data_IF_765727401769
#
_entry.id   IF_765727401769
#
_cell.length_a   1.000
_cell.length_b   1.000
_cell.length_c   1.000
_cell.angle_alpha   90.00
_cell.angle_beta   90.00
_cell.angle_gamma   90.00
#
_symmetry.space_group_name_H-M   'P 1'
#
loop_
_entity.id
_entity.type
_entity.pdbx_description
1 polymer ?
#
# COMPACT_ATOMS: atom_id res chain seq x y z
N UNK A 1 -16.99 35.48 -70.40
CA UNK A 1 -16.18 36.14 -69.28
C UNK A 1 -16.82 35.93 -67.79
N UNK A 2 -17.97 36.58 -67.86
CA UNK A 2 -18.59 36.59 -66.68
C UNK A 2 -18.87 35.01 -65.31
N UNK A 3 -19.29 34.03 -66.23
CA UNK A 3 -19.73 32.64 -66.46
C UNK A 3 -18.89 31.72 -65.26
N UNK A 4 -17.47 32.35 -65.74
CA UNK A 4 -16.26 31.62 -64.85
C UNK A 4 -15.89 31.84 -63.28
N UNK A 5 -16.03 33.35 -63.38
CA UNK A 5 -15.76 33.88 -62.26
C UNK A 5 -16.93 33.68 -61.28
N UNK A 6 -18.08 33.52 -61.35
CA UNK A 6 -19.19 32.88 -60.63
C UNK A 6 -19.16 31.60 -59.93
N UNK A 7 -17.92 30.52 -60.61
CA UNK A 7 -17.99 29.11 -60.24
C UNK A 7 -16.62 29.29 -59.26
N UNK A 8 -16.11 29.83 -59.35
CA UNK A 8 -14.60 29.87 -58.34
C UNK A 8 -15.08 30.77 -57.13
N UNK A 9 -15.87 30.95 -56.94
CA UNK A 9 -16.61 32.17 -56.38
C UNK A 9 -17.20 30.89 -55.18
N UNK A 10 -17.39 30.06 -55.68
CA UNK A 10 -18.51 29.09 -55.00
C UNK A 10 -17.48 27.60 -54.46
N UNK A 11 -16.39 27.47 -55.33
CA UNK A 11 -15.55 26.57 -55.03
C UNK A 11 -14.52 27.15 -53.94
N UNK A 12 -14.29 28.58 -54.16
CA UNK A 12 -13.05 29.16 -53.03
C UNK A 12 -14.05 29.17 -51.33
N UNK A 13 -15.54 29.35 -51.47
CA UNK A 13 -16.27 29.18 -50.22
C UNK A 13 -16.57 28.06 -49.77
N UNK A 14 -16.23 27.07 -50.49
CA UNK A 14 -16.54 25.84 -49.81
C UNK A 14 -15.70 25.09 -49.24
N UNK A 15 -14.00 25.47 -49.74
CA UNK A 15 -12.85 25.33 -49.44
C UNK A 15 -12.65 26.00 -48.15
N UNK A 16 -12.63 27.23 -47.92
CA UNK A 16 -12.87 28.09 -46.76
C UNK A 16 -13.60 27.35 -45.21
N UNK A 17 -14.94 26.78 -45.85
CA UNK A 17 -15.85 25.79 -44.67
C UNK A 17 -14.82 25.02 -44.27
N UNK A 18 -14.44 24.10 -45.07
CA UNK A 18 -13.97 22.92 -44.60
C UNK A 18 -12.64 22.79 -44.13
N UNK A 19 -11.34 24.55 -44.60
CA UNK A 19 -10.60 24.44 -43.81
C UNK A 19 -10.94 24.98 -42.00
N UNK A 20 -12.23 25.59 -42.24
CA UNK A 20 -12.44 26.27 -40.80
C UNK A 20 -12.82 25.18 -40.02
N UNK A 21 -13.62 23.96 -40.64
CA UNK A 21 -13.92 22.65 -39.55
C UNK A 21 -13.04 21.69 -38.94
N UNK A 22 -12.07 21.65 -40.06
CA UNK A 22 -10.33 21.03 -39.60
C UNK A 22 -9.86 21.88 -38.67
N UNK A 23 -10.04 23.19 -38.73
CA UNK A 23 -9.16 23.98 -37.57
C UNK A 23 -9.86 23.88 -35.95
N UNK A 24 -10.91 23.71 -36.11
CA UNK A 24 -11.61 23.65 -34.93
C UNK A 24 -11.83 22.01 -34.48
N UNK A 25 -11.51 21.35 -35.58
CA UNK A 25 -11.22 19.44 -34.63
C UNK A 25 -10.03 19.81 -34.27
N UNK A 26 -8.66 20.93 -34.25
CA UNK A 26 -7.45 20.27 -33.71
C UNK A 26 -7.23 21.24 -32.96
N UNK A 27 -8.06 22.01 -32.10
CA UNK A 27 -8.20 22.67 -30.95
C UNK A 27 -8.80 21.36 -29.50
N UNK A 28 -8.81 20.21 -29.81
CA UNK A 28 -9.37 18.84 -28.89
C UNK A 28 -8.05 19.00 -27.73
N UNK A 29 -8.38 19.42 -26.54
CA UNK A 29 -7.13 19.51 -25.72
C UNK A 29 -6.95 17.74 -25.73
N UNK A 30 -5.83 17.65 -26.51
CA UNK A 30 -4.88 16.48 -26.19
C UNK A 30 -5.17 16.11 -24.95
N UNK A 31 -5.92 15.21 -24.01
CA UNK A 31 -5.81 14.37 -23.46
C UNK A 31 -4.76 13.80 -22.81
N UNK A 32 -3.81 14.52 -22.55
CA UNK A 32 -2.27 13.16 -22.43
C UNK A 32 -2.11 12.02 -20.83
N UNK A 33 -3.27 12.22 -20.31
CA UNK A 33 -3.83 11.61 -18.93
C UNK A 33 -3.85 10.20 -19.06
N UNK A 34 -2.91 8.71 -19.04
CA UNK A 34 -3.32 7.39 -19.10
C UNK A 34 -4.71 7.87 -18.23
N UNK A 35 -5.44 7.52 -18.43
CA UNK A 35 -6.81 7.05 -17.46
C UNK A 35 -7.93 7.69 -18.13
N UNK A 36 -9.21 6.62 -17.74
CA UNK A 36 -10.56 7.64 -18.10
C UNK A 36 -11.14 8.89 -17.96
N UNK A 37 -11.70 9.82 -18.53
CA UNK A 37 -12.12 10.79 -18.12
C UNK A 37 -13.45 10.62 -17.14
N UNK A 38 -13.74 11.66 -16.12
CA UNK A 38 -14.71 11.68 -15.49
C UNK A 38 -15.38 12.89 -15.43
N UNK A 39 -16.80 13.12 -15.51
CA UNK A 39 -17.61 13.90 -15.18
C UNK A 39 -17.28 14.39 -13.46
N UNK A 40 -16.88 15.66 -13.20
CA UNK A 40 -16.71 15.76 -11.41
C UNK A 40 -17.76 16.14 -11.16
N UNK A 41 -18.60 17.02 -11.67
CA UNK A 41 -19.90 17.62 -11.14
C UNK A 41 -20.84 16.27 -10.84
N UNK A 42 -20.76 15.01 -11.86
CA UNK A 42 -21.51 13.41 -11.62
C UNK A 42 -21.07 12.54 -10.73
N UNK A 43 -21.64 11.67 -10.06
CA UNK A 43 -21.09 10.87 -9.18
C UNK A 43 -20.52 10.21 -10.40
N UNK A 44 -19.22 9.93 -9.35
CA UNK A 44 -17.94 8.78 -10.02
C UNK A 44 -18.09 7.27 -9.72
N UNK A 45 -17.81 6.88 -10.78
CA UNK A 45 -18.16 4.82 -10.74
C UNK A 45 -16.91 4.81 -9.97
N UNK A 46 -16.93 3.89 -9.00
CA UNK A 46 -16.05 3.33 -8.41
C UNK A 46 -16.16 2.11 -7.88
N UNK A 47 -15.03 1.23 -8.66
CA UNK A 47 -15.57 -0.56 -8.14
C UNK A 47 -14.88 -0.62 -6.59
N UNK A 48 -14.80 -1.79 -5.97
CA UNK A 48 -14.81 -1.84 -5.04
C UNK A 48 -14.54 -3.31 -5.02
N UNK A 49 -12.92 -4.21 -5.72
CA UNK A 49 -13.37 -5.74 -5.23
C UNK A 49 -12.72 -6.53 -3.69
N UNK A 50 -13.33 -6.68 -3.39
CA UNK A 50 -13.29 -7.65 -2.26
C UNK A 50 -13.33 -9.01 -2.04
N UNK A 51 -12.74 -10.11 -1.33
CA UNK A 51 -12.83 -11.01 -1.11
C UNK A 51 -14.03 -12.07 -0.71
N UNK A 52 -15.47 -11.21 -0.61
CA UNK A 52 -16.24 -12.09 -0.78
C UNK A 52 -17.19 -12.76 -1.26
N UNK A 53 -17.98 -13.82 -1.49
CA UNK A 53 -18.28 -14.40 -1.95
C UNK A 53 -17.57 -16.38 -1.88
N UNK A 54 -16.49 -16.18 -1.49
CA UNK A 54 -15.43 -17.73 -0.46
C UNK A 54 -16.21 -18.45 0.31
N UNK A 55 -16.03 -19.37 0.67
CA UNK A 55 -16.06 -20.30 1.75
C UNK A 55 -15.88 -19.62 3.01
N UNK A 56 -14.72 -19.44 2.59
CA UNK A 56 -14.16 -18.62 4.30
C UNK A 56 -14.41 -17.68 4.86
N UNK A 57 -14.66 -17.94 6.17
CA UNK A 57 -15.61 -16.77 7.23
C UNK A 57 -14.76 -15.71 7.50
N UNK A 58 -13.32 -15.57 7.25
CA UNK A 58 -12.37 -14.34 7.41
C UNK A 58 -12.40 -13.89 6.03
N UNK A 59 -12.49 -14.53 4.91
CA UNK A 59 -12.92 -13.63 3.49
C UNK A 59 -14.29 -12.79 3.59
N UNK A 60 -14.52 -13.54 4.37
CA UNK A 60 -16.28 -12.94 4.14
C UNK A 60 -16.45 -11.36 5.48
N UNK A 61 -15.88 -12.00 6.45
CA UNK A 61 -15.56 -10.66 7.74
C UNK A 61 -14.25 -9.60 6.91
N UNK A 62 -13.73 -10.04 6.32
CA UNK A 62 -12.50 -8.99 5.23
C UNK A 62 -13.55 -8.03 4.61
N UNK A 63 -14.39 -8.92 3.53
CA UNK A 63 -14.83 -8.33 2.48
C UNK A 63 -15.98 -7.36 3.16
N UNK A 64 -16.82 -7.66 3.79
CA UNK A 64 -17.81 -6.57 4.82
C UNK A 64 -17.09 -5.65 5.45
N UNK A 65 -15.77 -5.75 6.17
CA UNK A 65 -14.93 -4.66 6.60
C UNK A 65 -14.67 -3.55 5.65
N UNK A 66 -14.21 -3.92 4.62
CA UNK A 66 -13.17 -3.05 3.14
C UNK A 66 -14.55 -2.42 2.92
N UNK A 67 -16.15 -3.04 2.69
CA UNK A 67 -17.14 -2.21 2.25
C UNK A 67 -17.45 -1.06 3.45
N UNK A 68 -17.45 -1.40 4.53
CA UNK A 68 -18.16 -0.36 5.61
C UNK A 68 -17.07 -0.04 5.62
N UNK A 69 -15.63 0.31 5.61
CA UNK A 69 -14.64 1.51 5.43
C UNK A 69 -14.87 2.43 4.29
N UNK A 70 -15.17 1.86 3.29
CA UNK A 70 -15.29 2.33 2.12
C UNK A 70 -16.78 3.61 2.16
N UNK A 71 -17.44 2.75 2.68
CA UNK A 71 -18.79 3.87 3.01
C UNK A 71 -18.49 4.86 3.63
N UNK A 72 -17.84 4.30 4.78
CA UNK A 72 -17.75 5.10 5.98
C UNK A 72 -16.80 6.17 5.23
N UNK A 73 -15.63 5.96 4.47
CA UNK A 73 -15.17 7.17 3.61
C UNK A 73 -16.04 8.23 2.45
N UNK A 74 -16.85 7.22 2.04
CA UNK A 74 -17.78 7.92 1.30
C UNK A 74 -18.63 9.12 1.73
N UNK A 75 -19.11 8.99 3.38
CA UNK A 75 -19.98 9.82 4.13
C UNK A 75 -19.23 11.24 4.37
N UNK A 76 -17.64 10.57 4.55
CA UNK A 76 -17.09 11.99 4.66
C UNK A 76 -16.53 12.85 4.26
N UNK A 77 -16.82 12.55 2.58
CA UNK A 77 -16.20 13.65 1.92
C UNK A 77 -17.10 15.14 1.28
N UNK A 78 -17.91 15.08 2.21
CA UNK A 78 -18.35 16.20 1.77
C UNK A 78 -18.35 16.96 0.49
N UNK A 79 -20.12 17.24 -0.06
CA UNK A 79 -19.72 17.41 -1.81
C UNK A 79 -19.30 16.45 -3.03
N UNK A 80 -18.43 15.46 -3.08
CA UNK A 80 -18.21 14.95 -3.51
C UNK A 80 -19.01 13.00 -3.85
N UNK A 81 -19.74 12.81 -4.92
CA UNK A 81 -20.30 12.01 -5.33
C UNK A 81 -19.63 10.60 -5.69
N UNK A 82 -19.13 9.30 -4.81
CA UNK A 82 -18.90 8.61 -5.76
C UNK A 82 -19.91 7.71 -5.60
N UNK A 83 -20.22 6.71 -6.54
CA UNK A 83 -21.54 5.82 -6.99
C UNK A 83 -20.59 4.32 -6.55
N UNK A 84 -20.31 3.88 -5.38
CA UNK A 84 -19.90 2.46 -5.24
C UNK A 84 -20.15 1.78 -5.45
N UNK A 85 -19.38 0.52 -6.57
CA UNK A 85 -19.98 -0.93 -6.84
C UNK A 85 -19.45 -1.73 -6.33
N UNK A 86 -19.89 -2.80 -5.55
CA UNK A 86 -18.87 -3.64 -4.98
C UNK A 86 -19.25 -4.76 -5.46
N UNK A 87 -18.15 -5.90 -5.96
CA UNK A 87 -17.95 -6.83 -6.76
C UNK A 87 -16.74 -8.07 -5.60
N UNK A 88 -17.37 -9.13 -5.72
CA UNK A 88 -17.29 -10.58 -5.01
C UNK A 88 -16.31 -11.00 -5.76
N UNK A 89 -14.75 -11.68 -5.06
CA UNK A 89 -13.77 -12.43 -6.76
C UNK A 89 -14.01 -13.68 -5.68
N UNK A 90 -14.54 -13.93 -4.48
CA UNK A 90 -14.26 -14.83 -3.80
C UNK A 90 -12.64 -15.79 -3.55
N UNK A 91 -11.78 -14.32 -3.73
CA UNK A 91 -10.57 -14.86 -3.52
C UNK A 91 -9.94 -15.49 -4.55
N UNK A 92 -10.25 -15.41 -5.87
CA UNK A 92 -10.14 -16.71 -6.55
C UNK A 92 -9.28 -15.49 -8.06
N UNK A 93 -8.28 -15.87 -8.35
CA UNK A 93 -7.22 -15.34 -9.27
C UNK A 93 -8.05 -15.39 -10.81
N UNK A 94 -8.52 -16.28 -11.19
CA UNK A 94 -9.03 -17.12 -12.40
C UNK A 94 -10.31 -16.38 -12.64
N UNK A 95 -11.33 -15.71 -11.93
CA UNK A 95 -12.50 -14.64 -12.13
C UNK A 95 -11.87 -12.87 -11.87
N UNK A 96 -11.14 -12.87 -11.42
CA UNK A 96 -10.48 -11.70 -11.00
C UNK A 96 -10.42 -10.67 -11.98
N UNK A 97 -9.81 -10.84 -13.08
CA UNK A 97 -9.87 -10.23 -14.26
C UNK A 97 -11.04 -10.34 -14.90
N UNK A 98 -12.24 -11.13 -15.10
CA UNK A 98 -13.25 -11.07 -15.84
C UNK A 98 -14.09 -10.24 -14.89
N UNK A 99 -14.16 -10.42 -13.52
CA UNK A 99 -14.99 -9.05 -12.83
C UNK A 99 -14.34 -7.95 -12.79
N UNK A 100 -13.41 -7.27 -13.19
CA UNK A 100 -12.83 -6.16 -13.55
C UNK A 100 -12.96 -5.84 -14.73
N UNK A 101 -13.34 -6.52 -15.50
CA UNK A 101 -13.71 -6.29 -17.01
C UNK A 101 -15.39 -5.88 -17.04
N UNK A 102 -15.79 -6.65 -16.32
CA UNK A 102 -17.26 -6.49 -16.24
C UNK A 102 -17.64 -4.84 -15.23
N UNK A 103 -16.97 -5.02 -14.17
CA UNK A 103 -16.66 -3.40 -13.59
C UNK A 103 -16.89 -2.21 -14.24
N UNK A 104 -15.67 -2.51 -15.53
CA UNK A 104 -15.80 -1.11 -16.12
C UNK A 104 -16.58 -1.32 -17.46
N UNK A 105 -17.10 -2.28 -17.85
CA UNK A 105 -18.54 -2.20 -18.79
C UNK A 105 -19.40 -1.94 -18.25
N UNK A 106 -19.85 -1.80 -16.92
CA UNK A 106 -21.30 -1.38 -15.50
C UNK A 106 -20.35 -0.27 -15.24
N UNK A 107 -19.58 0.54 -15.92
CA UNK A 107 -18.73 1.62 -16.21
C UNK A 107 -17.82 2.41 -14.86
N UNK A 108 -16.90 1.09 -14.10
CA UNK A 108 -16.44 1.56 -13.53
C UNK A 108 -14.87 2.83 -14.16
N UNK A 109 -15.00 3.79 -12.95
CA UNK A 109 -13.56 4.98 -13.84
C UNK A 109 -12.16 4.32 -12.58
N UNK A 110 -12.27 3.64 -12.09
CA UNK A 110 -11.15 3.11 -11.02
C UNK A 110 -11.86 1.88 -10.60
N UNK A 111 -10.56 1.09 -9.84
CA UNK A 111 -10.88 -0.02 -9.50
C UNK A 111 -10.27 0.22 -7.82
N UNK A 112 -10.93 -0.28 -6.73
CA UNK A 112 -10.41 -0.06 -5.25
C UNK A 112 -10.20 -2.05 -5.05
N UNK A 113 -9.13 -2.54 -4.52
CA UNK A 113 -8.87 -3.77 -4.17
C UNK A 113 -8.12 -4.42 -5.52
N UNK A 114 -8.00 -5.60 -5.49
CA UNK A 114 -8.54 -6.78 -4.92
C UNK A 114 -7.47 -6.85 -3.54
N UNK A 115 -7.79 -7.34 -2.32
CA UNK A 115 -6.49 -7.98 -1.44
C UNK A 115 -5.84 -8.56 -1.82
N UNK A 116 -5.48 -9.90 -2.36
CA UNK A 116 -4.61 -10.77 -2.99
C UNK A 116 -3.57 -10.38 -3.90
N UNK A 117 -2.15 -10.51 -3.58
CA UNK A 117 -1.59 -10.11 -5.38
C UNK A 117 -2.35 -11.04 -6.43
N UNK A 118 -2.19 -11.90 -6.71
CA UNK A 118 -2.18 -12.69 -7.57
C UNK A 118 -4.03 -12.16 -8.46
N UNK A 119 -4.58 -12.14 -7.68
CA UNK A 119 -6.02 -11.01 -8.10
C UNK A 119 -5.55 -10.03 -8.53
N UNK A 120 -4.85 -9.19 -7.88
CA UNK A 120 -4.80 -7.54 -8.29
C UNK A 120 -3.72 -7.59 -9.54
N UNK A 121 -2.90 -8.48 -9.86
CA UNK A 121 -2.18 -8.90 -10.75
C UNK A 121 -3.15 -8.93 -12.42
N UNK A 122 -4.14 -10.18 -12.12
CA UNK A 122 -5.20 -10.48 -13.13
C UNK A 122 -6.04 -9.29 -13.12
N UNK A 123 -6.33 -8.50 -12.65
CA UNK A 123 -7.74 -7.91 -13.01
C UNK A 123 -6.86 -6.41 -13.61
N UNK A 124 -5.64 -6.05 -12.82
CA UNK A 124 -4.59 -4.90 -13.54
C UNK A 124 -4.57 -5.48 -14.82
N UNK A 125 -3.91 -6.60 -15.09
CA UNK A 125 -3.67 -7.08 -16.79
C UNK A 125 -5.10 -6.80 -17.57
N UNK A 126 -6.32 -7.23 -17.09
CA UNK A 126 -7.30 -7.37 -17.78
C UNK A 126 -7.91 -6.07 -18.18
N UNK A 127 -7.86 -5.11 -17.30
CA UNK A 127 -8.53 -3.72 -17.46
C UNK A 127 -7.31 -2.65 -17.98
N UNK A 128 -6.11 -2.91 -17.91
CA UNK A 128 -4.73 -2.38 -18.08
C UNK A 128 -5.15 -1.46 -20.20
N UNK A 129 -5.77 -2.42 -20.86
CA UNK A 129 -6.31 -1.71 -22.11
C UNK A 129 -6.88 -0.66 -22.20
N UNK A 130 -7.93 -0.64 -21.31
CA UNK A 130 -8.69 0.25 -21.47
C UNK A 130 -8.51 1.91 -20.26
N UNK A 131 -7.25 1.42 -19.74
CA UNK A 131 -6.54 2.77 -19.43
C UNK A 131 -7.57 3.19 -17.53
N UNK A 132 -7.98 1.81 -17.39
CA UNK A 132 -8.25 1.86 -15.90
C UNK A 132 -7.04 1.95 -14.72
N UNK A 133 -6.59 2.56 -13.71
CA UNK A 133 -6.35 2.63 -12.91
C UNK A 133 -6.98 1.34 -11.86
N UNK A 134 -5.58 0.77 -10.85
CA UNK A 134 -6.25 -0.10 -9.74
C UNK A 134 -5.80 0.11 -8.64
N UNK A 135 -6.37 0.54 -7.75
CA UNK A 135 -5.62 0.62 -6.48
C UNK A 135 -5.87 -0.61 -5.83
N UNK A 136 -4.34 -1.76 -5.04
CA UNK A 136 -4.36 -2.72 -4.56
C UNK A 136 -4.32 -2.90 -2.83
N UNK A 137 -5.33 -3.93 -2.39
CA UNK A 137 -5.18 -3.26 -0.66
C UNK A 137 -3.96 -4.59 -0.71
N UNK A 138 -3.28 -5.13 -1.61
CA UNK A 138 -2.33 -5.96 -1.50
C UNK A 138 -1.15 -4.96 -1.03
N UNK A 139 0.11 -6.03 -0.21
CA UNK A 139 1.17 -5.13 -0.01
C UNK A 139 2.65 -5.99 -0.69
N UNK A 140 2.19 -6.41 -1.67
CA UNK A 140 3.52 -7.08 -2.65
C UNK A 140 3.28 -6.30 -3.68
N UNK A 141 4.78 -5.75 -3.43
CA UNK A 141 5.06 -4.81 -3.87
C UNK A 141 5.68 -5.21 -6.15
N UNK A 142 5.69 -6.55 -5.91
CA UNK A 142 6.18 -7.37 -7.18
C UNK A 142 4.91 -7.24 -8.33
N UNK A 143 3.32 -6.87 -7.90
CA UNK A 143 2.38 -6.79 -8.59
C UNK A 143 2.05 -5.30 -8.82
N UNK A 144 3.17 -3.93 -8.74
CA UNK A 144 3.45 -2.50 -9.08
C UNK A 144 3.40 -2.44 -10.27
N UNK A 145 3.26 -1.41 -10.81
CA UNK A 145 3.06 -1.13 -12.70
C UNK A 145 2.13 -0.90 -12.84
N UNK A 146 2.75 -0.53 -14.16
CA UNK A 146 1.62 -0.25 -15.46
C UNK A 146 0.50 0.72 -15.31
N UNK A 147 -0.97 0.00 -14.74
CA UNK A 147 -2.08 0.41 -14.13
C UNK A 147 -2.47 0.33 -12.97
N UNK A 148 -1.36 -0.43 -12.22
CA UNK A 148 -1.49 -1.13 -10.61
C UNK A 148 -0.94 -0.41 -9.73
N UNK A 149 -1.49 -0.15 -8.40
CA UNK A 149 -0.81 0.62 -7.57
C UNK A 149 -1.03 -0.43 -6.31
N UNK A 150 -0.48 -0.70 -5.96
CA UNK A 150 -0.32 -1.18 -3.78
C UNK A 150 -0.44 -0.02 -3.26
N UNK A 151 -1.76 0.19 -2.43
CA UNK A 151 -1.95 0.83 -1.32
C UNK A 151 -1.57 0.26 0.15
N UNK A 152 -1.56 -0.92 0.02
CA UNK A 152 -0.73 -2.04 1.43
C UNK A 152 0.60 -1.21 1.69
N UNK A 153 0.76 -1.53 2.82
CA UNK A 153 2.05 -1.07 3.80
C UNK A 153 3.06 -2.26 3.44
N UNK A 154 4.41 -1.71 2.40
CA UNK A 154 5.50 -3.03 1.91
C UNK A 154 6.23 -3.29 2.74
N UNK A 155 6.92 -4.11 2.35
CA UNK A 155 8.17 -4.55 3.66
C UNK A 155 9.05 -3.68 2.97
N UNK A 156 9.74 -2.78 1.71
CA UNK A 156 10.03 -1.83 1.58
C UNK A 156 9.39 -0.46 2.70
N UNK A 157 8.80 -0.06 2.59
CA UNK A 157 8.34 0.89 3.35
C UNK A 157 8.33 1.07 5.22
N UNK A 158 8.30 -0.48 5.59
CA UNK A 158 8.55 -0.82 7.03
C UNK A 158 10.12 -0.65 7.18
N UNK A 159 10.82 -1.28 6.40
CA UNK A 159 12.52 -2.05 6.20
C UNK A 159 13.07 -0.23 6.05
N UNK A 160 12.67 0.64 5.09
CA UNK A 160 13.24 2.00 5.03
C UNK A 160 12.70 2.45 6.49
N UNK A 161 11.76 2.46 6.62
CA UNK A 161 11.23 3.99 7.96
C UNK A 161 12.08 3.18 9.16
N UNK A 162 12.45 1.65 9.67
CA UNK A 162 12.89 1.23 10.61
C UNK A 162 14.73 1.48 10.62
N UNK A 163 15.64 1.32 9.35
CA UNK A 163 16.63 1.36 9.31
C UNK A 163 17.25 2.82 9.26
N UNK A 164 16.29 3.65 8.53
CA UNK A 164 16.73 5.33 9.07
C UNK A 164 16.55 5.36 10.31
N UNK A 165 15.44 4.92 11.22
CA UNK A 165 15.25 5.34 12.48
C UNK A 165 16.54 5.02 13.36
N UNK A 166 16.70 3.45 13.10
CA UNK A 166 18.01 2.95 14.04
C UNK A 166 19.43 3.57 13.30
N UNK A 167 19.59 4.06 12.53
CA UNK A 167 20.57 4.58 12.37
C UNK A 167 20.95 5.94 12.66
N UNK A 168 19.42 6.83 12.92
CA UNK A 168 19.65 7.69 13.87
C UNK A 168 19.98 8.26 14.94
N UNK A 169 19.32 6.10 15.78
CA UNK A 169 20.03 6.28 16.87
C UNK A 169 20.86 5.42 17.09
N UNK A 170 22.19 5.95 16.09
CA UNK A 170 23.50 5.20 16.25
C UNK A 170 23.63 3.54 15.69
N UNK A 171 22.50 2.80 15.69
CA UNK A 171 22.65 1.30 15.72
C UNK A 171 22.73 1.44 13.63
N UNK A 172 24.09 1.13 13.47
CA UNK A 172 24.43 0.92 11.82
C UNK A 172 24.84 -0.11 11.40
N UNK A 173 25.44 -0.79 12.01
CA UNK A 173 25.55 -2.53 11.79
C UNK A 173 24.23 -3.78 11.81
N UNK A 174 23.61 -3.57 10.50
CA UNK A 174 22.03 -4.37 10.54
C UNK A 174 23.12 -5.47 10.33
N UNK A 175 22.40 -6.37 10.79
CA UNK A 175 22.14 -8.16 10.41
C UNK A 175 20.86 -8.45 9.85
N UNK A 176 20.89 -9.09 9.10
CA UNK A 176 19.53 -9.62 8.83
C UNK A 176 19.26 -11.14 9.39
N UNK A 177 18.08 -11.30 9.85
CA UNK A 177 17.55 -12.80 10.34
C UNK A 177 16.22 -13.25 9.44
N UNK A 178 16.85 -13.81 8.60
CA UNK A 178 15.13 -14.37 8.15
C UNK A 178 15.07 -16.10 7.77
N UNK A 179 13.57 -16.01 8.11
CA UNK A 179 13.05 -17.52 7.14
C UNK A 179 13.33 -18.01 5.99
N UNK A 180 13.53 -19.09 5.55
CA UNK A 180 13.63 -19.80 3.85
C UNK A 180 12.42 -19.81 3.44
N UNK A 181 11.17 -18.68 3.89
CA UNK A 181 9.82 -18.85 2.91
C UNK A 181 9.62 -18.01 1.72
N UNK A 182 9.31 -17.93 1.01
CA UNK A 182 8.96 -16.71 0.24
C UNK A 182 9.21 -15.44 0.57
N UNK A 183 8.12 -15.41 1.73
CA UNK A 183 7.54 -13.99 2.36
C UNK A 183 9.20 -13.38 3.08
N UNK A 184 9.94 -14.73 3.72
CA UNK A 184 11.23 -14.33 4.37
C UNK A 184 12.24 -13.91 3.33
N UNK A 185 12.28 -14.40 2.29
CA UNK A 185 13.32 -13.76 1.66
C UNK A 185 12.69 -12.95 0.86
N UNK A 186 11.59 -11.96 0.37
CA UNK A 186 11.07 -11.09 0.18
C UNK A 186 11.90 -9.89 0.86
N UNK A 187 10.94 -10.21 2.54
CA UNK A 187 11.68 -9.84 3.29
C UNK A 187 12.86 -8.90 3.39
N UNK A 188 13.64 -10.44 3.57
CA UNK A 188 14.90 -10.17 3.44
C UNK A 188 15.68 -9.03 2.43
N UNK A 189 15.16 -9.28 0.75
CA UNK A 189 15.66 -8.38 -0.25
C UNK A 189 15.10 -6.65 0.06
N UNK A 190 14.11 -6.48 0.66
CA UNK A 190 13.41 -5.56 1.13
C UNK A 190 14.32 -4.53 2.34
N UNK A 191 15.29 -5.33 2.89
CA UNK A 191 15.84 -4.68 4.09
C UNK A 191 17.05 -4.74 3.75
N UNK A 192 18.08 -5.42 2.98
CA UNK A 192 19.55 -5.39 2.20
C UNK A 192 18.79 -4.08 0.99
N UNK A 193 18.08 -3.55 0.58
CA UNK A 193 18.05 -2.60 -0.41
C UNK A 193 17.97 -1.59 1.08
N UNK A 194 16.49 -1.62 1.68
CA UNK A 194 16.95 -0.35 2.90
C UNK A 194 18.09 -0.25 3.44
N UNK A 195 18.61 -1.19 3.75
CA UNK A 195 20.34 -0.76 4.21
C UNK A 195 20.99 0.01 3.28
N UNK A 196 21.26 -0.61 2.02
CA UNK A 196 22.25 0.11 0.95
C UNK A 196 21.63 1.68 0.92
N UNK A 197 20.39 1.70 0.80
CA UNK A 197 19.82 3.50 0.42
C UNK A 197 19.92 4.19 1.72
N UNK A 198 20.69 3.55 2.99
CA UNK A 198 20.44 4.40 4.36
C UNK A 198 22.15 4.96 5.25
N UNK A 199 23.02 4.55 4.32
CA UNK A 199 24.27 5.36 4.92
C UNK A 199 24.59 3.89 6.31
N UNK A 200 23.89 3.05 6.77
CA UNK A 200 24.14 2.03 7.63
C UNK A 200 24.77 0.98 6.72
N UNK A 201 25.63 -0.01 7.10
CA UNK A 201 25.97 -1.42 6.81
C UNK A 201 25.20 -2.71 7.31
N UNK A 202 25.36 -3.39 6.05
CA UNK A 202 24.65 -4.76 6.09
C UNK A 202 25.80 -5.83 6.69
N UNK A 203 25.84 -5.80 7.76
CA UNK A 203 27.16 -7.11 8.14
C UNK A 203 27.23 -8.08 8.04
N UNK A 204 25.88 -8.85 8.30
CA UNK A 204 25.32 -9.98 8.33
C UNK A 204 24.64 -10.49 7.44
N UNK A 205 23.95 -11.62 7.09
CA UNK A 205 22.38 -12.29 6.98
C UNK A 205 22.49 -13.65 7.03
N UNK A 206 21.67 -13.96 7.80
CA UNK A 206 21.36 -15.15 8.09
C UNK A 206 19.96 -15.85 8.09
N UNK A 207 20.12 -17.12 7.48
CA UNK A 207 18.89 -17.18 7.17
C UNK A 207 18.90 -19.14 7.49
N UNK A 208 17.13 -19.40 8.42
CA UNK A 208 16.59 -20.45 9.22
C UNK A 208 15.84 -21.07 7.85
N UNK A 209 15.60 -22.66 8.60
CA UNK A 209 14.59 -23.25 7.96
C UNK A 209 13.21 -22.97 8.94
N UNK A 210 11.94 -22.85 7.92
CA UNK A 210 10.49 -22.33 8.87
C UNK A 210 10.17 -23.33 9.75
N UNK A 211 10.83 -24.03 10.73
CA UNK A 211 10.44 -24.97 11.32
C UNK A 211 10.89 -24.81 12.92
N UNK A 212 10.38 -25.35 13.24
CA UNK A 212 10.83 -25.22 15.33
C UNK A 212 12.60 -26.13 15.28
N UNK A 213 12.69 -27.29 14.58
CA UNK A 213 14.27 -27.51 14.75
C UNK A 213 15.13 -26.73 14.05
N UNK A 214 14.58 -25.99 13.07
CA UNK A 214 15.13 -24.94 12.03
C UNK A 214 15.94 -23.93 13.08
N UNK A 215 14.94 -23.44 13.97
CA UNK A 215 15.08 -21.97 14.83
C UNK A 215 16.19 -22.35 15.57
N UNK A 216 15.60 -23.65 16.32
CA UNK A 216 16.46 -23.87 17.54
C UNK A 216 18.17 -24.27 17.33
N UNK A 217 18.29 -24.67 16.37
CA UNK A 217 19.58 -25.28 15.42
C UNK A 217 20.28 -23.45 15.01
N UNK A 218 19.44 -22.58 14.56
CA UNK A 218 19.92 -21.74 14.35
C UNK A 218 19.86 -20.57 15.51
N UNK A 219 19.47 -20.55 16.27
CA UNK A 219 19.82 -19.51 17.28
C UNK A 219 21.48 -19.55 17.65
N UNK A 220 22.05 -20.23 17.94
CA UNK A 220 23.51 -19.91 18.86
C UNK A 220 23.85 -19.69 17.86
N UNK A 221 24.30 -20.00 16.22
CA UNK A 221 24.68 -19.22 15.27
C UNK A 221 24.68 -17.93 14.99
N UNK A 222 23.33 -18.11 14.73
CA UNK A 222 22.83 -16.14 14.89
C UNK A 222 23.36 -15.25 15.70
N UNK A 223 23.24 -15.77 17.46
CA UNK A 223 23.81 -14.72 18.30
C UNK A 223 25.81 -14.85 18.51
N UNK A 224 26.76 -15.49 17.86
CA UNK A 224 27.82 -15.84 17.98
C UNK A 224 28.03 -15.15 16.70
N UNK A 225 27.42 -14.94 15.41
CA UNK A 225 27.36 -14.06 14.52
C UNK A 225 27.38 -12.49 14.63
N UNK A 226 26.20 -12.02 15.39
CA UNK A 226 26.03 -11.24 15.56
C UNK A 226 26.89 -10.38 16.48
N UNK A 227 27.66 -10.96 17.42
CA UNK A 227 28.24 -10.63 18.41
C UNK A 227 30.03 -10.80 17.72
N UNK A 228 29.91 -11.56 16.49
CA UNK A 228 31.34 -11.59 15.94
C UNK A 228 31.20 -10.14 14.87
N UNK A 229 30.37 -10.39 14.28
CA UNK A 229 30.35 -8.65 12.91
C UNK A 229 30.27 -7.41 14.10
N UNK A 230 30.05 -7.84 15.48
CA UNK A 230 29.42 -6.68 16.15
C UNK A 230 28.27 -5.49 15.45
N UNK A 231 27.42 -6.82 15.48
CA UNK A 231 26.00 -6.08 14.70
C UNK A 231 25.59 -5.19 16.04
N UNK A 232 24.30 -3.76 15.30
CA UNK A 232 24.17 -3.00 16.53
C UNK A 232 22.49 -3.22 16.84
N UNK A 233 22.02 -3.89 15.62
CA UNK A 233 20.64 -4.49 15.40
C UNK A 233 20.28 -5.66 14.04
N UNK A 234 19.30 -6.47 15.14
CA UNK A 234 18.94 -7.63 13.98
C UNK A 234 17.50 -6.95 13.64
N UNK A 235 17.69 -7.63 12.36
CA UNK A 235 16.23 -6.86 11.50
C UNK A 235 15.67 -8.60 11.04
N UNK A 236 14.77 -8.91 11.87
CA UNK A 236 13.78 -9.88 11.61
C UNK A 236 12.72 -9.95 10.72
N UNK A 237 12.45 -10.82 9.50
CA UNK A 237 11.44 -11.04 9.06
C UNK A 237 10.88 -11.92 9.13
N UNK A 238 10.69 -12.52 10.50
CA UNK A 238 9.97 -13.41 11.54
C UNK A 238 8.63 -12.55 12.05
N UNK A 239 7.63 -13.24 11.35
CA UNK A 239 6.21 -12.79 11.70
C UNK A 239 5.78 -12.98 13.26
N UNK A 240 4.76 -12.68 13.75
CA UNK A 240 4.15 -13.19 15.19
C UNK A 240 3.26 -14.47 15.12
N UNK A 241 2.68 -14.69 13.74
CA UNK A 241 1.93 -16.59 13.70
C UNK A 241 3.04 -17.67 13.98
N UNK A 242 4.20 -16.94 13.29
CA UNK A 242 5.48 -18.29 12.67
C UNK A 242 6.76 -17.99 13.61
N UNK A 243 7.70 -17.58 13.15
CA UNK A 243 8.98 -18.11 14.00
C UNK A 243 9.19 -17.03 15.19
N UNK A 244 8.71 -15.98 15.00
CA UNK A 244 9.38 -14.69 15.99
C UNK A 244 9.01 -14.69 17.62
N UNK A 245 8.28 -15.74 18.19
CA UNK A 245 8.26 -16.01 19.28
C UNK A 245 9.29 -16.71 19.91
N UNK A 246 9.56 -17.99 18.77
CA UNK A 246 10.55 -19.09 19.32
C UNK A 246 11.78 -18.38 19.00
N UNK A 247 11.86 -17.73 17.95
CA UNK A 247 13.67 -17.50 17.70
C UNK A 247 13.82 -16.33 18.87
N UNK A 248 13.06 -15.38 19.00
CA UNK A 248 13.39 -14.62 19.84
C UNK A 248 14.16 -14.88 21.57
N UNK A 249 13.40 -15.73 21.78
CA UNK A 249 13.20 -16.13 23.22
C UNK A 249 14.59 -17.16 23.04
N UNK A 250 14.99 -18.05 22.11
CA UNK A 250 15.94 -18.49 21.76
C UNK A 250 17.29 -17.79 21.86
N UNK A 251 17.57 -16.51 21.50
CA UNK A 251 18.00 -15.77 21.05
C UNK A 251 18.41 -15.09 22.58
N UNK A 252 17.53 -14.88 23.65
CA UNK A 252 17.41 -14.30 24.59
C UNK A 252 18.20 -15.41 25.57
N UNK A 253 17.48 -16.61 25.72
CA UNK A 253 18.56 -18.16 26.03
C UNK A 253 19.67 -17.57 25.49
N UNK A 254 20.62 -17.35 24.93
CA UNK A 254 21.83 -17.43 24.67
C UNK A 254 22.67 -15.99 24.86
N UNK A 255 21.58 -15.35 25.77
CA UNK A 255 22.34 -14.10 26.21
C UNK A 255 22.18 -12.76 25.31
N UNK A 256 21.49 -12.93 23.88
CA UNK A 256 21.46 -11.75 22.91
C UNK A 256 20.14 -11.48 23.04
N UNK A 257 19.76 -10.32 23.53
CA UNK A 257 18.94 -9.34 24.08
C UNK A 257 18.87 -8.26 23.32
N UNK A 258 17.72 -7.29 23.26
CA UNK A 258 17.58 -6.19 22.76
C UNK A 258 18.48 -4.78 23.13
N UNK A 259 19.20 -5.34 24.56
CA UNK A 259 19.97 -4.27 24.81
C UNK A 259 21.16 -4.81 24.29
N UNK A 260 21.99 -5.93 23.78
CA UNK A 260 23.37 -5.74 23.35
C UNK A 260 23.03 -5.34 21.34
N UNK A 261 22.00 -6.11 21.34
CA UNK A 261 21.85 -5.94 19.53
C UNK A 261 20.06 -5.41 19.01
N UNK A 262 20.14 -3.73 18.84
CA UNK A 262 18.55 -3.79 18.68
C UNK A 262 17.76 -4.80 17.56
N UNK A 263 16.26 -5.43 18.18
CA UNK A 263 15.83 -6.17 17.08
C UNK A 263 14.72 -5.40 16.74
N UNK A 264 14.54 -5.19 15.10
CA UNK A 264 13.85 -4.89 14.72
C UNK A 264 12.77 -5.19 13.76
N UNK A 265 11.45 -5.49 13.52
CA UNK A 265 10.65 -5.76 12.92
C UNK A 265 9.71 -5.75 11.47
N UNK A 266 9.93 -6.85 10.79
CA UNK A 266 9.81 -6.40 9.57
C UNK A 266 7.92 -6.46 9.61
N UNK A 267 6.97 -6.82 10.31
CA UNK A 267 5.71 -7.06 10.51
C UNK A 267 5.97 -6.63 11.91
N UNK A 268 4.13 -6.05 11.82
CA UNK A 268 3.60 -5.97 13.08
C UNK A 268 3.57 -6.33 14.39
N UNK A 269 4.14 -6.47 15.62
CA UNK A 269 4.69 -6.82 16.55
C UNK A 269 3.18 -6.67 17.79
N UNK A 270 2.64 -6.03 17.53
CA UNK A 270 1.52 -5.93 18.28
C UNK A 270 0.19 -6.82 17.85
N UNK A 271 0.21 -7.54 16.91
CA UNK A 271 -0.56 -8.37 16.53
C UNK A 271 -0.07 -9.60 16.22
N UNK A 272 -0.82 -10.57 17.27
CA UNK A 272 -2.01 -10.37 17.90
C UNK A 272 -1.70 -9.56 19.21
N UNK A 273 -2.58 -9.41 19.95
CA UNK A 273 -2.12 -8.55 21.37
C UNK A 273 -0.70 -9.42 21.97
N UNK A 274 -1.44 -10.92 22.34
CA UNK A 274 -0.59 -11.75 23.08
C UNK A 274 0.55 -11.92 22.60
N UNK A 275 1.39 -11.07 21.69
CA UNK A 275 2.87 -11.28 21.07
C UNK A 275 3.41 -9.95 22.79
N UNK A 276 2.87 -8.86 22.88
CA UNK A 276 3.04 -7.81 23.82
C UNK A 276 4.12 -8.65 24.62
N UNK A 277 3.23 -9.55 25.41
CA UNK A 277 3.58 -10.74 26.54
C UNK A 277 5.30 -10.97 26.65
N UNK A 278 5.64 -11.31 25.47
CA UNK A 278 6.50 -12.22 24.84
C UNK A 278 7.90 -11.38 25.75
N UNK A 279 8.75 -12.43 26.36
CA UNK A 279 9.89 -11.43 26.75
C UNK A 279 11.37 -11.63 26.04
N UNK A 280 11.20 -12.52 24.78
CA UNK A 280 11.81 -11.89 23.78
C UNK A 280 12.19 -10.63 23.13
N UNK A 281 10.54 -9.94 22.86
CA UNK A 281 10.37 -9.17 22.59
C UNK A 281 10.52 -7.65 22.74
N UNK A 282 10.44 -7.54 24.41
CA UNK A 282 10.76 -6.49 25.15
C UNK A 282 12.05 -5.27 24.44
N UNK A 283 11.35 -4.51 24.64
CA UNK A 283 12.23 -3.46 23.87
C UNK A 283 13.00 -3.72 22.01
N UNK A 284 12.32 -4.42 21.41
CA UNK A 284 12.05 -4.34 20.28
C UNK A 284 11.61 -3.44 19.34
N UNK A 285 11.64 -3.12 18.41
CA UNK A 285 10.73 -2.06 17.83
C UNK A 285 10.13 -2.27 16.10
N UNK A 286 9.26 -2.04 15.99
CA UNK A 286 8.50 -1.89 15.15
C UNK A 286 7.83 -1.35 14.07
N UNK A 287 7.49 -0.47 12.85
CA UNK A 287 6.60 -0.18 12.12
C UNK A 287 5.63 -0.13 12.04
N UNK A 288 4.14 0.99 12.43
CA UNK A 288 3.15 0.89 12.52
C UNK A 288 2.28 2.36 12.07
N UNK A 289 1.15 1.81 11.81
CA UNK A 289 0.42 3.11 10.92
C UNK A 289 0.23 4.06 12.22
N UNK A 290 0.14 5.57 12.00
CA UNK A 290 -0.18 6.79 12.79
C UNK A 290 -1.44 6.34 14.10
N UNK A 291 -1.25 6.11 15.02
CA UNK A 291 -2.18 5.88 15.76
C UNK A 291 -3.34 6.65 16.20
N UNK A 292 -3.06 8.02 15.97
CA UNK A 292 -4.05 9.00 15.91
C UNK A 292 -5.60 8.74 15.42
N UNK A 293 -4.86 9.24 13.62
CA UNK A 293 -6.04 8.69 13.00
C UNK A 293 -6.67 7.40 12.49
N UNK A 294 -5.83 6.72 13.06
CA UNK A 294 -6.06 5.06 12.91
C UNK A 294 -7.32 4.95 14.51
N UNK A 295 -7.25 4.98 15.42
CA UNK A 295 -7.91 4.83 16.52
C UNK A 295 -9.25 5.71 16.13
N UNK A 296 -9.21 7.20 15.79
CA UNK A 296 -10.25 7.87 15.10
C UNK A 296 -11.29 7.57 14.41
N UNK A 297 -10.48 6.39 12.99
CA UNK A 297 -11.34 5.45 12.46
C UNK A 297 -11.88 4.25 13.09
N UNK A 298 -11.04 3.80 14.20
CA UNK A 298 -11.60 2.44 14.95
C UNK A 298 -13.13 2.59 15.38
N UNK A 299 -13.09 4.02 16.16
CA UNK A 299 -14.50 4.77 17.03
C UNK A 299 -15.23 4.63 15.73
N UNK A 300 -14.64 5.55 14.92
CA UNK A 300 -16.12 5.95 14.18
C UNK A 300 -16.71 4.53 13.52
N UNK A 301 -15.99 3.74 12.65
CA UNK A 301 -16.44 2.34 12.41
C UNK A 301 -17.40 1.34 13.30
N UNK A 302 -16.95 1.34 14.34
CA UNK A 302 -17.30 0.77 16.09
C UNK A 302 -18.39 1.54 16.28
N UNK A 303 -18.69 2.73 16.19
CA UNK A 303 -20.04 3.52 15.98
C UNK A 303 -20.90 3.63 15.27
N UNK A 304 -20.48 3.48 13.80
CA UNK A 304 -21.22 3.35 12.59
C UNK A 304 -21.44 1.68 12.75
N UNK A 305 -21.17 0.74 12.93
CA UNK A 305 -21.43 -0.84 12.83
C UNK A 305 -21.70 -1.85 14.07
N UNK A 306 -21.09 -1.10 14.61
CA UNK A 306 -21.04 -2.29 16.46
C UNK A 306 -20.13 -2.79 16.15
N UNK A 307 -18.90 -3.08 15.38
CA UNK A 307 -18.02 -3.93 15.57
C UNK A 307 -16.58 -3.39 15.49
N UNK A 308 -15.33 -4.27 15.34
CA UNK A 308 -14.07 -3.53 15.00
C UNK A 308 -13.60 -3.92 13.84
N UNK A 309 -12.79 -3.11 12.94
CA UNK A 309 -13.09 -2.99 11.51
C UNK A 309 -11.68 -4.31 11.57
N UNK A 310 -11.96 -4.78 10.40
CA UNK A 310 -10.37 -5.85 10.00
C UNK A 310 -9.48 -4.79 10.24
N UNK A 311 -7.68 -5.18 10.23
CA UNK A 311 -6.85 -3.98 10.73
C UNK A 311 -6.57 -3.34 9.22
N UNK A 312 -6.69 -4.24 8.03
CA UNK A 312 -6.64 -3.48 7.02
C UNK A 312 -7.45 -2.80 6.53
N UNK A 313 -8.91 -2.88 7.11
CA UNK A 313 -10.22 -1.95 6.25
C UNK A 313 -9.86 -0.30 6.26
N UNK A 314 -8.87 0.17 6.74
CA UNK A 314 -8.71 0.92 6.23
C UNK A 314 -8.12 1.59 5.21
N UNK A 315 -7.39 0.65 4.43
CA UNK A 315 -7.34 0.68 2.83
C UNK A 315 -8.38 1.32 2.19
N UNK A 316 -9.23 0.66 2.57
CA UNK A 316 -10.16 0.64 1.38
C UNK A 316 -10.96 2.52 2.35
N UNK A 317 -11.12 2.74 3.23
CA UNK A 317 -10.89 3.99 3.31
C UNK A 317 -10.15 4.69 2.81
N UNK A 318 -8.42 4.88 2.70
CA UNK A 318 -7.54 5.43 1.99
C UNK A 318 -7.72 5.57 0.64
N UNK A 319 -8.09 4.71 0.27
CA UNK A 319 -8.47 4.82 -1.39
C UNK A 319 -9.66 5.90 -1.50
N UNK A 320 -10.93 5.41 -1.33
CA UNK A 320 -11.85 6.56 -1.12
C UNK A 320 -11.60 8.01 -1.33
N UNK A 321 -11.04 8.27 -0.02
CA UNK A 321 -10.35 9.34 0.38
C UNK A 321 -9.35 9.72 -0.79
N UNK A 322 -8.65 9.21 -1.48
CA UNK A 322 -7.36 9.39 -2.16
C UNK A 322 -8.33 9.74 -3.64
N UNK A 323 -9.24 9.11 -3.75
CA UNK A 323 -10.17 9.60 -5.07
C UNK A 323 -11.09 10.76 -4.91
N UNK A 324 -11.75 10.89 -3.72
CA UNK A 324 -12.28 11.71 -3.04
C UNK A 324 -11.64 13.29 -3.63
N UNK A 325 -10.24 13.14 -2.79
CA UNK A 325 -9.37 14.47 -2.85
C UNK A 325 -9.30 14.72 -4.41
N UNK A 326 -8.49 13.72 -5.33
CA UNK A 326 -8.81 13.81 -6.79
C UNK A 326 -9.75 14.51 -7.21
N UNK A 327 -11.00 14.03 -6.96
CA UNK A 327 -12.03 14.34 -7.91
C UNK A 327 -12.95 15.98 -7.85
N UNK A 328 -12.93 15.78 -6.23
CA UNK A 328 -12.27 17.38 -5.67
C UNK A 328 -11.80 18.76 -6.19
N UNK A 329 -10.13 18.27 -7.43
CA UNK A 329 -10.28 18.89 -8.02
C UNK A 329 -10.43 19.80 -9.21
N UNK A 330 -12.11 19.20 -9.12
CA UNK A 330 -12.82 19.44 -10.49
C UNK A 330 -12.31 19.25 -12.24
N UNK A 331 -10.98 18.03 -11.98
CA UNK A 331 -10.40 17.88 -13.21
C UNK A 331 -10.88 17.04 -13.97
N UNK A 332 -11.20 16.28 -15.41
CA UNK A 332 -11.83 15.52 -16.09
C UNK A 332 -10.89 14.29 -16.16
N UNK A 333 -9.11 14.47 -16.12
CA UNK A 333 -8.03 13.53 -16.13
C UNK A 333 -7.68 13.48 -14.15
N UNK A 334 -8.83 13.69 -13.37
CA UNK A 334 -8.35 13.43 -12.25
C UNK A 334 -8.16 11.96 -11.43
N UNK A 335 -8.65 10.83 -12.42
CA UNK A 335 -8.16 9.45 -11.59
C UNK A 335 -7.09 9.40 -12.89
N UNK A 336 -6.42 9.66 -13.71
CA UNK A 336 -5.07 9.43 -14.45
C UNK A 336 -4.28 9.38 -13.51
N UNK A 337 -3.17 8.20 -14.24
CA UNK A 337 -1.63 7.98 -13.39
C UNK A 337 -0.96 9.18 -12.94
N UNK A 338 -1.06 10.27 -13.41
CA UNK A 338 -0.28 11.97 -13.34
C UNK A 338 -0.76 12.06 -11.88
N UNK A 339 -2.54 12.14 -11.75
CA UNK A 339 -2.62 12.48 -10.44
C UNK A 339 -2.66 12.07 -9.22
N UNK A 340 -3.07 9.89 -9.81
CA UNK A 340 -2.54 10.15 -8.56
C UNK A 340 -1.38 9.57 -8.14
N UNK A 341 -0.07 9.95 -8.66
CA UNK A 341 1.29 10.00 -8.62
C UNK A 341 1.40 11.07 -7.99
N UNK A 342 0.97 12.38 -7.60
CA UNK A 342 1.33 13.91 -6.87
C UNK A 342 2.00 13.66 -5.87
N UNK A 343 3.04 14.65 -5.87
CA UNK A 343 4.11 14.20 -4.73
C UNK A 343 3.99 14.85 -3.36
N UNK A 344 2.70 15.56 -3.16
CA UNK A 344 2.27 15.82 -2.35
C UNK A 344 1.31 14.80 -1.48
N UNK A 345 0.99 13.52 -1.98
CA UNK A 345 -0.06 12.19 -1.21
C UNK A 345 -1.03 12.83 -0.88
N UNK A 346 -1.70 12.12 -0.02
CA UNK A 346 -2.80 12.14 0.29
C UNK A 346 -2.97 11.64 1.90
N UNK A 347 -3.91 12.55 2.59
CA UNK A 347 -4.60 11.87 4.22
C UNK A 347 -5.04 10.65 4.32
N UNK A 348 -4.67 9.62 4.87
CA UNK A 348 -5.36 8.72 5.14
C UNK A 348 -5.53 8.22 6.45
N UNK A 349 -6.48 7.14 7.08
CA UNK A 349 -6.34 6.85 8.23
C UNK A 349 -5.13 5.96 9.32
N UNK A 350 -4.30 5.78 8.47
CA UNK A 350 -3.24 4.88 8.24
C UNK A 350 -1.93 5.94 8.66
N UNK A 351 -2.34 7.37 8.58
CA UNK A 351 -1.10 8.29 8.03
C UNK A 351 -1.20 8.97 6.53
N UNK A 352 -0.31 9.61 6.28
CA UNK A 352 0.24 10.46 5.24
C UNK A 352 0.76 9.27 4.00
N UNK A 353 0.11 9.08 3.04
CA UNK A 353 0.42 8.35 1.93
C UNK A 353 0.98 8.76 0.89
N UNK A 354 1.62 8.42 -0.27
CA UNK A 354 1.51 8.55 -1.30
C UNK A 354 1.62 7.41 -2.92
N UNK A 355 1.35 7.48 -4.03
CA UNK A 355 1.55 6.76 -4.83
C UNK A 355 2.84 6.93 -5.70
N UNK A 356 3.71 5.78 -6.39
CA UNK A 356 5.00 6.40 -7.11
C UNK A 356 4.48 5.88 -8.34
N UNK A 357 5.42 6.68 -9.05
CA UNK A 357 5.08 6.48 -10.83
C UNK A 357 5.60 4.65 -11.10
N UNK A 358 6.11 3.92 -10.46
CA UNK A 358 6.35 2.46 -10.23
C UNK A 358 4.98 1.45 -9.78
N UNK A 359 4.13 2.57 -9.42
CA UNK A 359 3.00 1.67 -8.77
C UNK A 359 3.27 1.12 -7.36
N UNK A 360 4.18 1.26 -6.62
CA UNK A 360 4.60 1.02 -5.13
C UNK A 360 4.20 2.33 -4.83
N UNK A 361 3.93 2.26 -3.04
CA UNK A 361 3.79 3.52 -2.70
C UNK A 361 5.01 4.02 -1.78
N UNK A 362 4.82 5.30 -0.65
CA UNK A 362 5.27 5.84 0.89
C UNK A 362 4.39 5.97 1.44
N UNK A 363 4.18 5.22 2.78
CA UNK A 363 3.54 5.53 3.49
C UNK A 363 4.52 6.10 5.27
N UNK A 364 3.52 7.32 5.74
CA UNK A 364 4.30 7.44 6.89
C UNK A 364 3.85 6.58 8.04
N UNK A 365 4.74 6.19 8.40
CA UNK A 365 4.78 5.03 9.65
C UNK A 365 5.44 5.65 10.91
N UNK A 366 4.97 5.21 12.28
CA UNK A 366 5.55 5.63 13.26
C UNK A 366 6.29 4.15 13.47
N UNK A 367 7.39 4.52 14.92
CA UNK A 367 7.71 3.67 15.20
C UNK A 367 7.22 3.76 16.48
N UNK A 368 7.15 1.96 17.00
CA UNK A 368 7.43 1.85 18.24
C UNK A 368 8.03 0.99 19.08
N UNK A 369 8.15 0.81 20.27
CA UNK A 369 8.95 -0.11 20.93
C UNK A 369 7.69 -0.77 22.03
N UNK A 370 7.88 -2.46 22.08
CA UNK A 370 7.37 -3.13 23.00
C UNK A 370 8.18 -3.00 24.58
N UNK A 371 7.71 -1.72 25.25
CA UNK A 371 7.88 -1.74 26.70
C UNK A 371 6.86 -2.40 27.67
N UNK A 372 7.26 -3.14 28.49
CA UNK A 372 6.75 -3.44 29.86
C UNK A 372 5.27 -4.08 29.46
N UNK A 373 5.57 -4.88 28.23
CA UNK A 373 4.22 -5.71 27.89
C UNK A 373 3.38 -4.69 26.82
N UNK A 374 3.54 -3.47 26.96
CA UNK A 374 3.14 -2.09 25.80
C UNK A 374 3.51 -2.09 24.63
N UNK A 375 2.74 -0.97 23.59
CA UNK A 375 2.74 -0.60 22.40
C UNK A 375 3.20 0.78 23.38
N UNK A 376 5.01 1.48 23.02
CA UNK A 376 4.78 2.77 23.01
C UNK A 376 5.45 3.20 21.95
N UNK A 377 4.80 4.11 21.21
CA UNK A 377 5.47 5.08 20.29
C UNK A 377 6.24 6.37 20.47
N UNK A 378 7.95 5.76 19.98
CA UNK A 378 8.98 6.12 20.14
C UNK A 378 9.56 7.30 18.80
N UNK A 379 8.92 7.44 18.09
CA UNK A 379 8.94 8.10 16.70
C UNK A 379 7.37 8.26 16.43
N UNK A 380 7.00 9.52 16.04
CA UNK A 380 5.62 9.65 15.44
C UNK A 380 6.02 9.48 13.85
N UNK A 381 4.51 8.53 13.05
CA UNK A 381 4.56 9.14 11.62
C UNK A 381 4.93 10.43 11.20
N UNK A 382 5.63 10.51 10.46
CA UNK A 382 5.56 12.04 9.38
C UNK A 382 4.60 12.62 8.97
N UNK A 383 3.88 13.80 9.23
CA UNK A 383 2.77 14.56 8.49
C UNK A 383 3.01 14.77 7.26
N UNK A 384 4.19 14.71 6.73
CA UNK A 384 4.40 15.15 5.05
C UNK A 384 5.63 14.31 4.14
N UNK A 385 5.55 14.53 3.07
CA UNK A 385 6.49 13.58 2.24
C UNK A 385 7.49 14.81 1.88
N UNK A 386 8.31 16.05 2.71
CA UNK A 386 9.16 16.59 3.03
C UNK A 386 10.46 16.63 3.47
N UNK A 387 9.95 16.02 4.60
CA UNK A 387 10.39 16.33 5.93
C UNK A 387 11.47 14.72 6.09
N UNK A 388 12.45 14.87 7.04
CA UNK A 388 13.40 13.59 7.39
C UNK A 388 13.19 12.41 7.26
N UNK A 389 12.10 12.40 7.50
CA UNK A 389 11.75 10.76 7.98
C UNK A 389 11.12 10.05 6.78
N UNK A 390 11.20 10.35 5.79
CA UNK A 390 10.63 9.43 4.20
C UNK A 390 12.12 9.06 3.68
#
# INVERSE_FOLDING_TARGET
MIAVLHRARKSLGRFGLVLTALALAACQPVTTGTGPSIDPNAAVPVALMVPGGSASATDQLLARSLENAARLAIADLGGVRIDLRVYQTAGQPGQAGAIAQRAVADGARIILGPVFAQEANAAGVAVAPQGINLLSFSNNADIAGANVFVLGPTFENTARRLVRYAASQGQRNVMIVHDRTPSGEAGRAAVARAVAGSGSTLVSTVGYEFSQNGVVQAAPQIAATARGVGADALFFTADTAGSLPLITQMLRDQGLTTAQARYLGLTRWDIPQATLALPGVQGGWFAMPDPGPFQAFQARYQAAYGESPHPIAGLAYDGIAAVGALVRSGRADALSRAALTQSSGFAGVGGTFRLRPDGTNDRALAIAEIRNRQVVVIDPAPRSFGGAGF
#
